data_IF_339489040500
#
_entry.id   IF_339489040500
#
_cell.length_a   1.000
_cell.length_b   1.000
_cell.length_c   1.000
_cell.angle_alpha   90.00
_cell.angle_beta   90.00
_cell.angle_gamma   90.00
#
_symmetry.space_group_name_H-M   'P 1'
#
loop_
_entity.id
_entity.type
_entity.pdbx_description
1 polymer ?
#
# COMPACT_ATOMS: atom_id res chain seq x y z
N UNK A 1 6.62 -16.43 -8.46
CA UNK A 1 7.63 -16.17 -8.56
C UNK A 1 8.00 -15.20 -7.15
N UNK A 2 9.19 -15.12 -6.41
CA UNK A 2 9.11 -13.42 -5.08
C UNK A 2 9.51 -12.57 -5.80
N UNK A 3 9.52 -11.52 -4.95
CA UNK A 3 10.02 -10.22 -5.13
C UNK A 3 11.63 -10.12 -5.78
N UNK A 4 12.34 -10.80 -4.70
CA UNK A 4 14.05 -11.00 -4.93
C UNK A 4 14.12 -11.87 -6.30
N UNK A 5 13.10 -13.24 -6.43
CA UNK A 5 13.47 -13.60 -7.96
C UNK A 5 13.18 -13.00 -8.97
N UNK A 6 12.03 -12.11 -8.86
CA UNK A 6 11.92 -10.88 -10.01
C UNK A 6 13.35 -9.75 -10.17
N UNK A 7 13.81 -9.51 -8.84
CA UNK A 7 15.17 -8.54 -8.94
C UNK A 7 16.15 -8.91 -9.79
N UNK A 8 16.35 -9.92 -9.41
CA UNK A 8 17.63 -11.37 -9.78
C UNK A 8 17.12 -11.30 -11.21
N UNK A 9 16.19 -11.60 -11.82
CA UNK A 9 15.45 -11.84 -13.26
C UNK A 9 15.94 -10.60 -14.35
N UNK A 10 15.12 -9.81 -13.59
CA UNK A 10 15.27 -8.42 -14.68
C UNK A 10 17.29 -7.77 -14.55
N UNK A 11 17.91 -7.72 -13.51
CA UNK A 11 18.81 -7.51 -12.89
C UNK A 11 20.14 -8.42 -14.29
N UNK A 12 19.73 -10.01 -14.52
CA UNK A 12 20.40 -10.29 -15.00
C UNK A 12 19.78 -10.04 -16.73
N UNK A 13 18.88 -10.02 -17.05
CA UNK A 13 18.17 -9.28 -18.23
C UNK A 13 18.72 -8.15 -18.48
N UNK A 14 19.02 -7.24 -17.93
CA UNK A 14 19.40 -5.95 -18.11
C UNK A 14 20.99 -6.59 -18.47
N UNK A 15 21.53 -6.65 -17.36
CA UNK A 15 23.09 -7.10 -18.07
C UNK A 15 23.19 -7.93 -19.24
N UNK A 16 22.96 -8.44 -19.65
CA UNK A 16 23.08 -9.42 -20.79
C UNK A 16 22.76 -8.38 -22.15
N UNK A 17 21.33 -7.71 -21.95
CA UNK A 17 21.22 -6.55 -23.16
C UNK A 17 22.26 -5.63 -23.48
N UNK A 18 22.69 -5.34 -21.78
CA UNK A 18 23.88 -4.43 -21.82
C UNK A 18 24.95 -4.45 -22.51
N UNK A 19 25.35 -6.17 -22.46
CA UNK A 19 26.89 -6.54 -22.85
C UNK A 19 26.72 -6.50 -24.48
N UNK A 20 25.21 -6.95 -24.62
CA UNK A 20 25.06 -7.37 -26.56
C UNK A 20 24.60 -5.79 -26.92
N UNK A 21 24.79 -4.74 -26.39
CA UNK A 21 24.44 -3.12 -26.94
C UNK A 21 23.09 -3.59 -27.55
N UNK A 22 22.03 -4.41 -27.18
CA UNK A 22 20.93 -4.93 -27.85
C UNK A 22 19.96 -4.03 -27.93
N UNK A 23 19.55 -3.36 -29.10
CA UNK A 23 18.01 -2.20 -29.48
C UNK A 23 16.74 -3.37 -29.01
N UNK A 24 16.27 -3.03 -27.87
CA UNK A 24 15.14 -3.39 -28.13
C UNK A 24 13.69 -2.66 -28.10
N UNK A 25 12.41 -3.33 -28.34
CA UNK A 25 11.58 -2.76 -28.39
C UNK A 25 11.00 -2.69 -27.07
N UNK A 26 10.86 -0.98 -26.46
CA UNK A 26 10.51 -0.92 -25.19
C UNK A 26 8.86 -1.58 -25.04
N UNK A 27 7.71 -1.32 -25.79
CA UNK A 27 6.58 -1.96 -25.53
C UNK A 27 6.71 -3.63 -25.17
N UNK A 28 7.34 -4.27 -26.05
CA UNK A 28 7.36 -5.97 -25.82
C UNK A 28 8.07 -6.36 -24.60
N UNK A 29 9.68 -5.35 -23.91
CA UNK A 29 9.93 -5.38 -22.99
C UNK A 29 9.20 -4.93 -21.90
N UNK A 30 8.32 -3.95 -21.53
CA UNK A 30 7.14 -3.93 -20.92
C UNK A 30 6.20 -4.91 -20.62
N UNK A 31 5.45 -5.39 -21.27
CA UNK A 31 5.22 -6.42 -21.47
C UNK A 31 5.10 -7.72 -20.79
N UNK A 32 6.75 -8.12 -21.04
CA UNK A 32 7.06 -9.04 -20.22
C UNK A 32 7.80 -8.55 -19.02
N UNK A 33 7.87 -6.96 -18.32
CA UNK A 33 7.59 -6.55 -16.76
C UNK A 33 6.61 -6.85 -16.17
N UNK A 34 5.35 -6.76 -16.92
CA UNK A 34 4.60 -7.11 -16.42
C UNK A 34 3.57 -8.03 -15.95
N UNK A 35 3.64 -8.92 -17.11
CA UNK A 35 3.69 -10.56 -16.30
C UNK A 35 4.03 -11.05 -15.49
N UNK A 36 5.62 -10.80 -15.53
CA UNK A 36 6.33 -10.86 -14.00
C UNK A 36 5.91 -9.90 -12.99
N UNK A 37 5.32 -8.80 -13.32
CA UNK A 37 5.23 -8.15 -11.90
C UNK A 37 3.84 -8.82 -11.13
N UNK A 38 2.86 -9.03 -12.42
CA UNK A 38 1.63 -10.19 -11.85
C UNK A 38 1.49 -10.52 -11.09
N UNK A 39 2.52 -11.81 -11.45
CA UNK A 39 2.71 -13.36 -11.19
C UNK A 39 3.37 -12.83 -9.39
N UNK A 40 4.07 -11.81 -9.47
CA UNK A 40 4.47 -11.25 -8.16
C UNK A 40 3.38 -11.23 -7.20
N UNK A 41 2.43 -10.04 -7.60
CA UNK A 41 1.37 -9.81 -7.32
C UNK A 41 -0.04 -10.66 -7.03
N UNK A 42 -0.11 -11.87 -7.67
CA UNK A 42 -0.79 -12.22 -7.54
C UNK A 42 -0.42 -13.80 -6.15
N UNK A 43 0.85 -14.03 -6.07
CA UNK A 43 1.51 -14.81 -5.02
C UNK A 43 0.94 -14.29 -3.90
N UNK A 44 0.79 -13.00 -3.90
CA UNK A 44 0.45 -12.49 -2.16
C UNK A 44 -0.79 -13.18 -1.71
N UNK A 45 -0.29 -13.43 0.03
CA UNK A 45 -1.39 -14.30 0.47
C UNK A 45 -2.61 -13.20 0.50
N UNK A 46 -3.55 -14.19 0.99
CA UNK A 46 -5.12 -13.24 1.22
C UNK A 46 -5.02 -13.09 2.85
N UNK A 47 -5.31 -12.32 3.12
CA UNK A 47 -5.33 -11.73 4.74
C UNK A 47 -7.13 -11.89 5.22
N UNK A 48 -6.89 -12.29 6.61
CA UNK A 48 -8.12 -11.72 6.61
C UNK A 48 -8.21 -10.30 7.29
N UNK A 49 -9.06 -9.74 7.46
CA UNK A 49 -9.55 -8.42 7.86
C UNK A 49 -8.90 -7.50 8.91
N UNK A 50 -8.78 -8.42 10.13
CA UNK A 50 -8.26 -8.63 11.48
C UNK A 50 -6.52 -8.60 11.17
N UNK A 51 -6.06 -9.09 10.45
CA UNK A 51 -4.64 -9.21 10.14
C UNK A 51 -4.55 -7.66 8.98
N UNK A 52 -5.05 -7.53 7.97
CA UNK A 52 -5.14 -6.61 7.53
C UNK A 52 -4.93 -5.39 8.17
N UNK A 53 -6.03 -5.32 9.61
CA UNK A 53 -6.07 -3.98 10.23
C UNK A 53 -5.05 -3.75 11.03
N UNK A 54 -4.13 -4.80 11.72
CA UNK A 54 -3.11 -4.65 12.25
C UNK A 54 -1.80 -4.15 11.12
N UNK A 55 -1.43 -4.50 10.32
CA UNK A 55 -0.42 -4.63 8.97
C UNK A 55 -1.36 -3.03 8.66
N UNK A 56 -2.12 -2.11 8.20
CA UNK A 56 -2.42 -0.68 7.39
C UNK A 56 -3.25 0.14 8.73
N UNK A 57 -3.06 -0.01 10.10
CA UNK A 57 -3.48 1.25 11.20
C UNK A 57 -5.29 1.10 10.66
N UNK A 58 -5.86 0.50 9.79
CA UNK A 58 -7.03 0.84 10.02
C UNK A 58 -7.66 -0.33 10.83
N UNK A 59 -9.05 0.08 10.90
CA UNK A 59 -10.12 -0.97 12.02
C UNK A 59 -11.21 -2.61 11.00
N UNK A 60 -10.91 -3.30 11.49
CA UNK A 60 -11.60 -4.26 10.60
C UNK A 60 -12.58 -3.57 9.77
N UNK A 61 -13.65 -2.92 10.76
CA UNK A 61 -14.84 -2.31 9.98
C UNK A 61 -14.75 -1.36 8.98
N UNK A 62 -13.76 -0.26 9.00
CA UNK A 62 -13.44 0.20 8.14
C UNK A 62 -12.84 -0.75 6.86
N UNK A 63 -12.48 -0.88 7.42
CA UNK A 63 -11.69 -2.21 5.51
C UNK A 63 -13.14 -2.86 5.08
N UNK A 64 -14.15 -3.03 6.13
CA UNK A 64 -15.22 -4.22 5.34
C UNK A 64 -16.08 -2.99 5.18
N UNK A 65 -15.85 -1.69 5.63
CA UNK A 65 -17.00 -0.41 4.60
C UNK A 65 -16.19 -0.45 3.46
N UNK A 66 -14.74 -0.25 3.27
CA UNK A 66 -14.49 0.14 2.20
C UNK A 66 -14.80 -1.10 1.04
N UNK A 67 -14.54 -2.16 1.34
CA UNK A 67 -15.23 -3.47 0.47
C UNK A 67 -16.65 -3.10 0.00
N UNK A 68 -17.44 -3.08 0.92
CA UNK A 68 -19.49 -2.61 0.46
C UNK A 68 -19.26 -1.31 -0.06
N UNK A 69 -18.20 -0.59 -0.04
CA UNK A 69 -18.36 0.42 -1.21
C UNK A 69 -17.88 -0.07 -2.67
N UNK A 70 -17.00 -1.39 -2.74
CA UNK A 70 -16.57 -1.61 -3.93
C UNK A 70 -15.06 -0.69 -4.34
N UNK A 71 -14.56 -0.10 -3.22
CA UNK A 71 -13.22 0.46 -3.13
C UNK A 71 -12.11 -0.42 -2.99
N UNK A 72 -12.17 -1.40 -2.01
CA UNK A 72 -11.74 -2.99 -1.71
C UNK A 72 -11.97 -3.77 -2.63
N UNK A 73 -11.50 -4.90 -2.96
CA UNK A 73 -11.86 -5.87 -3.53
C UNK A 73 -12.09 -7.21 -2.29
N UNK A 74 -12.73 -7.56 -2.30
CA UNK A 74 -12.98 -8.97 -1.54
C UNK A 74 -12.38 -10.17 -2.29
N UNK A 75 -11.31 -10.90 -2.28
CA UNK A 75 -11.19 -12.12 -2.49
C UNK A 75 -11.57 -12.90 -1.54
N UNK A 76 -12.05 -13.10 -0.71
CA UNK A 76 -12.81 -13.94 0.34
C UNK A 76 -14.61 -14.27 -0.24
N UNK A 77 -14.81 -15.63 0.89
CA UNK A 77 -16.55 -15.31 0.75
C UNK A 77 -17.34 -14.27 2.10
N UNK A 78 -18.85 -14.21 1.24
CA UNK A 78 -19.73 -13.33 2.23
C UNK A 78 -19.50 -13.92 3.42
N UNK A 79 -19.63 -13.15 4.49
CA UNK A 79 -19.30 -13.85 5.88
C UNK A 79 -17.56 -13.92 6.26
N UNK A 80 -16.76 -14.40 5.25
CA UNK A 80 -15.09 -14.50 5.81
C UNK A 80 -14.66 -13.68 4.72
N UNK A 81 -14.33 -12.39 4.42
CA UNK A 81 -13.84 -11.49 4.03
C UNK A 81 -12.42 -11.78 3.63
N UNK A 82 -11.47 -11.77 2.93
CA UNK A 82 -10.09 -11.40 2.67
C UNK A 82 -9.66 -10.38 1.33
N UNK A 83 -8.66 -9.91 2.09
CA UNK A 83 -8.08 -9.15 1.31
C UNK A 83 -6.29 -9.23 0.83
N UNK A 84 -6.07 -8.59 0.10
CA UNK A 84 -4.32 -8.58 -0.56
C UNK A 84 -4.61 -7.10 0.52
N UNK A 85 -2.68 -7.39 1.17
CA UNK A 85 -2.48 -5.94 1.70
C UNK A 85 -1.83 -4.91 0.95
N UNK A 86 -1.81 -5.23 -0.21
CA UNK A 86 -1.15 -4.14 -1.23
C UNK A 86 -2.59 -3.25 -1.22
N UNK A 87 -3.26 -4.17 -1.54
CA UNK A 87 -4.94 -3.15 -1.94
C UNK A 87 -5.05 -2.09 -0.78
N UNK A 88 -4.84 -2.67 0.25
CA UNK A 88 -5.05 -1.99 1.79
C UNK A 88 -4.80 -0.12 1.67
N UNK A 89 -5.55 0.75 1.71
CA UNK A 89 -5.28 1.84 2.25
C UNK A 89 -4.30 1.63 3.24
N UNK A 90 -3.16 2.26 3.16
CA UNK A 90 -2.52 2.30 4.76
C UNK A 90 -2.31 3.72 5.26
N UNK A 91 -2.70 3.49 6.70
CA UNK A 91 -3.17 5.27 7.59
C UNK A 91 -1.44 5.38 7.07
N UNK A 92 -1.40 6.58 6.72
CA UNK A 92 -0.08 7.45 7.25
C UNK A 92 -0.13 7.93 8.59
N UNK A 93 1.05 7.22 9.11
CA UNK A 93 1.14 7.97 10.42
C UNK A 93 2.00 9.11 10.43
N UNK A 94 1.25 10.24 10.15
CA UNK A 94 1.52 11.31 10.25
C UNK A 94 2.49 11.41 11.58
N UNK A 95 3.33 11.76 11.54
CA UNK A 95 4.54 11.06 13.09
C UNK A 95 3.62 12.28 14.12
N UNK A 96 3.80 11.91 15.20
CA UNK A 96 2.74 13.05 15.82
C UNK A 96 3.67 14.03 16.57
N UNK A 97 4.08 14.46 15.50
CA UNK A 97 5.26 15.59 16.15
C UNK A 97 4.11 17.12 16.44
N UNK A 98 4.37 16.58 17.96
CA UNK A 98 3.66 17.87 19.07
C UNK A 98 2.19 18.11 18.64
N UNK A 99 1.51 17.64 19.61
CA UNK A 99 0.07 18.39 19.98
C UNK A 99 0.77 19.52 20.85
N UNK A 100 0.87 20.81 20.21
CA UNK A 100 0.94 21.35 20.68
C UNK A 100 0.23 21.71 21.84
N UNK A 101 0.82 21.35 22.96
CA UNK A 101 -0.19 21.35 24.45
C UNK A 101 -1.03 23.18 24.64
N UNK A 102 -2.13 22.62 24.10
CA UNK A 102 -3.37 23.85 23.79
C UNK A 102 -2.99 24.53 25.75
N UNK A 103 -2.44 25.92 25.21
CA UNK A 103 -2.29 26.88 26.19
C UNK A 103 -3.63 27.66 26.55
N UNK A 104 -4.24 27.09 27.18
CA UNK A 104 -5.26 27.23 28.12
C UNK A 104 -5.17 28.66 28.94
N UNK A 105 -4.39 29.32 29.33
CA UNK A 105 -4.03 30.67 30.03
C UNK A 105 -3.70 31.49 29.31
N UNK A 106 -3.53 30.76 27.96
CA UNK A 106 -2.42 32.13 27.36
C UNK A 106 -4.37 32.22 26.08
N UNK A 107 -4.89 31.00 26.26
CA UNK A 107 -6.32 31.44 24.99
C UNK A 107 -7.36 32.46 26.08
N UNK A 108 -7.41 32.55 27.45
CA UNK A 108 -8.32 32.67 28.37
C UNK A 108 -7.98 34.72 28.21
N UNK A 109 -6.58 35.15 27.87
CA UNK A 109 -6.10 36.18 28.19
C UNK A 109 -6.36 37.00 27.04
N UNK A 110 -6.57 36.35 25.60
CA UNK A 110 -6.91 36.81 24.59
C UNK A 110 -8.04 37.09 24.67
N UNK A 111 -9.17 36.71 25.35
CA UNK A 111 -10.63 37.08 25.43
C UNK A 111 -10.91 38.37 26.25
N UNK A 112 -10.20 38.21 27.82
CA UNK A 112 -10.27 39.48 28.35
C UNK A 112 -9.88 40.81 27.95
N UNK A 113 -9.10 40.69 26.79
CA UNK A 113 -7.99 41.69 26.30
C UNK A 113 -9.09 43.08 25.15
N UNK A 114 -10.23 42.36 24.51
CA UNK A 114 -11.44 42.84 23.47
C UNK A 114 -12.19 43.81 24.33
N UNK A 115 -12.40 44.63 25.32
CA UNK A 115 -12.60 45.27 26.06
C UNK A 115 -12.49 46.98 26.36
#
# INVERSE_FOLDING_TARGET
MTTFELVSRWTARRNELRRLSALVDGATLLDEVLVDLEDVAAAEPLVSLTAAAQLTGYTPDHLSRLIRKGSLMNYGRKGSPRVKVSQCPKKVKLATGIRQAYDVDADARSLGARR
#
